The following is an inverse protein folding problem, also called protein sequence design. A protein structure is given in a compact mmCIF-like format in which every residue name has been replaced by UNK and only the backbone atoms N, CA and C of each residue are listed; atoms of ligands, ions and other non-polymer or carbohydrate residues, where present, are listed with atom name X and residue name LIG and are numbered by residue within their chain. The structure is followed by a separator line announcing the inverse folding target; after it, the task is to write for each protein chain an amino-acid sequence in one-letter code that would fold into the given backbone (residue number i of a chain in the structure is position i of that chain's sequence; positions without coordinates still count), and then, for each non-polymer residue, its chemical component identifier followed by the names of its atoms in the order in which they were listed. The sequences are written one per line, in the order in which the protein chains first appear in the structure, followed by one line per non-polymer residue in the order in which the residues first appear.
data_IF_437151797338
#
_entry.id   IF_437151797338
#
_cell.length_a   1.000
_cell.length_b   1.000
_cell.length_c   1.000
_cell.angle_alpha   90.00
_cell.angle_beta   90.00
_cell.angle_gamma   90.00
#
_symmetry.space_group_name_H-M   'P 1'
#
loop_
_entity.id
_entity.type
_entity.pdbx_description
1 polymer ?
#
# COMPACT_ATOMS: atom_id res chain seq x y z
N UNK A 1 -13.85 -2.11 -7.70
CA UNK A 1 -13.35 -3.31 -8.20
C UNK A 1 -12.44 -3.41 -9.61
N UNK A 2 -13.18 -3.24 -10.49
CA UNK A 2 -12.40 -2.99 -11.64
C UNK A 2 -11.17 -1.77 -11.46
N UNK A 3 -11.66 -0.37 -11.17
CA UNK A 3 -10.65 0.08 -11.45
C UNK A 3 -9.39 0.41 -10.90
N UNK A 4 -9.92 -0.15 -9.29
CA UNK A 4 -8.79 -0.82 -8.13
C UNK A 4 -7.86 -1.30 -8.70
N UNK A 5 -8.34 -2.84 -8.75
CA UNK A 5 -7.61 -3.95 -10.31
C UNK A 5 -7.01 -3.56 -10.95
N UNK A 6 -7.65 -2.48 -11.89
CA UNK A 6 -6.18 -2.31 -12.50
C UNK A 6 -5.67 -0.96 -12.37
N UNK A 7 -5.51 -0.32 -11.48
CA UNK A 7 -4.92 0.54 -11.01
C UNK A 7 -3.65 -0.37 -9.87
N UNK A 8 -4.12 -1.01 -9.47
CA UNK A 8 -2.83 -2.31 -8.90
C UNK A 8 -1.90 -2.86 -9.79
N UNK A 9 -3.01 -3.36 -11.36
CA UNK A 9 -1.81 -3.95 -11.95
C UNK A 9 -1.04 -2.76 -12.71
N UNK A 10 -1.31 -2.13 -13.10
CA UNK A 10 -0.85 -0.96 -13.91
C UNK A 10 0.66 -0.55 -12.71
N UNK A 11 0.55 -0.34 -11.43
CA UNK A 11 1.16 0.03 -10.62
C UNK A 11 2.18 -1.20 -10.04
N UNK A 12 1.78 -2.45 -10.64
CA UNK A 12 2.84 -3.23 -10.15
C UNK A 12 3.58 -3.70 -11.14
N UNK A 13 2.92 -2.73 -12.16
CA UNK A 13 4.22 -2.94 -13.87
C UNK A 13 5.18 -2.16 -13.51
N UNK A 14 4.66 -0.64 -13.26
CA UNK A 14 5.60 -0.13 -13.05
C UNK A 14 6.90 -0.09 -12.26
N UNK A 15 6.58 -1.07 -11.31
CA UNK A 15 7.43 -1.77 -10.04
C UNK A 15 8.00 -2.36 -10.24
N UNK A 16 7.65 -3.40 -11.70
CA UNK A 16 8.80 -4.31 -12.19
C UNK A 16 9.67 -3.62 -13.01
N UNK A 17 9.24 -2.68 -13.68
CA UNK A 17 9.81 -1.84 -14.72
C UNK A 17 10.80 -0.94 -13.66
N UNK A 18 10.78 -0.67 -12.50
CA UNK A 18 11.95 0.37 -11.71
C UNK A 18 12.96 -0.10 -12.03
N UNK A 19 13.83 -0.93 -12.63
CA UNK A 19 15.41 -0.64 -13.29
C UNK A 19 15.16 0.23 -14.06
N UNK A 20 14.30 0.93 -14.98
CA UNK A 20 14.58 1.95 -15.62
C UNK A 20 14.45 3.34 -15.37
N UNK A 21 15.63 4.03 -15.78
CA UNK A 21 15.77 5.35 -14.86
C UNK A 21 14.50 6.20 -14.93
N UNK A 22 13.78 6.38 -16.22
CA UNK A 22 12.68 7.11 -16.61
C UNK A 22 11.40 6.71 -15.85
N UNK A 23 11.54 5.65 -15.20
CA UNK A 23 10.32 5.36 -13.76
C UNK A 23 9.87 5.60 -12.78
N UNK A 24 11.45 5.55 -12.85
CA UNK A 24 11.97 5.66 -10.80
C UNK A 24 11.19 6.58 -10.19
N UNK A 25 11.75 7.84 -11.12
CA UNK A 25 11.44 9.51 -10.67
C UNK A 25 9.53 9.57 -10.80
N UNK A 26 8.49 8.61 -11.69
CA UNK A 26 7.60 8.40 -11.89
C UNK A 26 6.93 7.65 -10.55
N UNK A 27 7.95 6.86 -10.27
CA UNK A 27 7.27 6.20 -8.75
C UNK A 27 7.46 6.44 -7.89
N UNK A 28 8.57 7.52 -7.58
CA UNK A 28 8.66 8.25 -6.38
C UNK A 28 7.73 8.87 -6.40
N UNK A 29 7.40 9.59 -7.45
CA UNK A 29 5.99 11.06 -6.99
C UNK A 29 4.95 10.57 -6.50
N UNK A 30 4.43 8.92 -7.57
CA UNK A 30 2.86 8.41 -6.75
C UNK A 30 3.09 8.24 -5.59
N UNK A 31 4.23 7.52 -4.96
CA UNK A 31 3.95 7.33 -3.86
C UNK A 31 4.31 8.38 -2.56
N UNK A 32 4.84 9.74 -3.06
CA UNK A 32 4.94 10.74 -2.46
C UNK A 32 3.22 11.27 -2.44
N UNK A 33 2.61 11.31 -3.55
CA UNK A 33 1.11 11.63 -3.10
C UNK A 33 0.13 10.82 -2.71
N UNK A 34 0.70 9.71 -2.36
CA UNK A 34 0.11 8.79 -1.81
C UNK A 34 0.38 8.50 -0.27
N UNK A 35 1.58 8.64 -0.20
CA UNK A 35 1.36 8.58 1.29
C UNK A 35 1.40 10.14 1.87
N UNK A 36 1.31 11.07 0.84
CA UNK A 36 0.85 12.35 2.03
C UNK A 36 -1.00 12.26 2.09
N UNK A 37 -1.66 11.85 1.20
CA UNK A 37 -2.81 11.53 1.29
C UNK A 37 -2.99 10.91 2.71
N UNK A 38 -2.41 9.55 2.83
CA UNK A 38 -2.38 8.82 4.02
C UNK A 38 -2.14 9.18 4.99
N UNK A 39 -0.92 9.97 5.30
CA UNK A 39 -0.84 11.15 6.61
C UNK A 39 -2.36 11.94 6.59
N UNK A 40 -2.40 13.02 5.65
CA UNK A 40 -3.54 13.61 5.89
C UNK A 40 -5.00 12.90 6.63
N UNK A 41 -5.39 11.53 6.36
CA UNK A 41 -6.25 10.59 6.80
C UNK A 41 -6.27 10.66 8.14
N UNK A 42 -4.78 9.89 8.49
CA UNK A 42 -4.72 9.69 10.06
C UNK A 42 -4.41 11.12 11.03
N UNK A 43 -3.64 12.23 10.18
CA UNK A 43 -3.99 13.04 11.13
C UNK A 43 -5.62 13.56 11.54
N UNK A 44 -6.59 13.43 10.90
CA UNK A 44 -8.02 13.38 10.78
C UNK A 44 -8.49 12.45 11.68
N UNK A 45 -8.23 11.58 11.68
CA UNK A 45 -7.79 10.55 12.47
C UNK A 45 -7.53 10.77 14.23
N UNK A 46 -6.65 11.64 14.25
CA UNK A 46 -5.96 12.59 15.73
C UNK A 46 -4.81 11.93 15.64
N UNK A 47 -4.03 11.42 14.89
CA UNK A 47 -2.56 11.28 15.33
C UNK A 47 -1.74 12.64 15.25
N UNK A 48 -0.75 12.70 15.48
CA UNK A 48 0.20 13.83 15.09
C UNK A 48 0.76 14.02 13.89
N UNK A 49 1.48 14.91 13.50
CA UNK A 49 2.15 14.99 12.40
C UNK A 49 3.19 14.31 11.88
N UNK A 50 3.98 13.75 13.15
CA UNK A 50 5.15 12.96 12.78
C UNK A 50 4.69 11.27 12.50
N UNK A 51 3.90 10.99 13.59
CA UNK A 51 3.07 9.71 13.46
C UNK A 51 2.65 9.70 12.69
N UNK A 52 1.94 10.46 11.98
CA UNK A 52 0.46 10.38 10.69
C UNK A 52 1.47 9.77 9.75
N UNK A 53 2.67 10.59 9.52
CA UNK A 53 3.79 10.43 8.27
C UNK A 53 4.31 8.96 8.07
N UNK A 54 4.80 8.65 9.69
CA UNK A 54 5.30 7.16 9.85
C UNK A 54 4.01 6.25 9.99
N UNK A 55 3.10 6.11 10.16
CA UNK A 55 2.14 5.38 9.63
C UNK A 55 1.74 5.30 8.35
N UNK A 56 1.72 6.24 8.05
CA UNK A 56 1.36 6.69 6.52
C UNK A 56 2.28 5.85 5.27
N UNK A 57 3.89 5.83 5.69
CA UNK A 57 4.80 5.07 5.15
C UNK A 57 4.12 3.39 5.41
N UNK A 58 4.65 3.28 6.48
CA UNK A 58 3.93 1.44 7.29
C UNK A 58 2.74 1.14 6.51
N UNK A 59 1.81 1.90 6.10
CA UNK A 59 0.41 1.20 5.74
C UNK A 59 0.45 1.59 4.14
N UNK A 60 1.31 2.22 3.64
CA UNK A 60 1.64 1.87 2.00
C UNK A 60 2.60 1.12 1.79
N UNK A 61 3.44 0.46 2.27
CA UNK A 61 4.78 -0.19 2.47
C UNK A 61 3.65 -2.05 2.14
N UNK A 62 3.24 -2.29 3.66
CA UNK A 62 2.45 -3.35 4.21
C UNK A 62 1.49 -3.46 2.78
N UNK A 63 1.03 -2.90 2.09
CA UNK A 63 -0.40 -2.68 1.25
C UNK A 63 0.83 -2.87 -0.25
N UNK A 64 1.69 -1.88 -0.68
CA UNK A 64 2.55 -3.10 -2.02
C UNK A 64 3.36 -4.26 -1.48
N UNK A 65 3.78 -4.76 -0.56
CA UNK A 65 4.26 -5.35 -0.04
C UNK A 65 3.72 -6.52 -0.19
N UNK A 66 2.23 -6.95 0.02
CA UNK A 66 1.45 -7.38 0.09
C UNK A 66 0.79 -7.77 -1.32
N UNK A 67 0.69 -6.93 -1.59
CA UNK A 67 0.46 -7.34 -3.70
C UNK A 67 1.53 -7.65 -4.37
N UNK A 68 2.80 -6.92 -3.74
CA UNK A 68 3.98 -7.69 -4.71
C UNK A 68 4.27 -9.01 -4.68
N UNK A 69 4.08 -9.79 -3.01
CA UNK A 69 4.56 -10.80 -3.07
C UNK A 69 3.36 -12.06 -3.28
N UNK A 70 1.87 -11.63 -3.82
CA UNK A 70 0.98 -12.06 -3.89
C UNK A 70 1.25 -12.56 -5.56
N UNK A 71 1.40 -11.57 -5.96
CA UNK A 71 1.45 -11.45 -7.88
C UNK A 71 2.75 -12.18 -8.08
N UNK A 72 4.03 -12.25 -6.88
CA UNK A 72 5.30 -12.75 -7.96
C UNK A 72 5.17 -14.50 -6.84
N UNK A 73 4.18 -14.72 -6.31
CA UNK A 73 3.95 -16.29 -5.57
C UNK A 73 4.87 -16.11 -4.33
N UNK A 74 5.39 -15.22 -3.74
CA UNK A 74 6.17 -15.39 -2.81
C UNK A 74 6.04 -15.69 -1.47
N UNK A 75 4.58 -15.56 -1.46
CA UNK A 75 3.78 -15.99 -0.35
C UNK A 75 2.54 -17.22 -0.60
N UNK A 76 2.22 -17.97 0.67
CA UNK A 76 0.90 -18.84 0.26
C UNK A 76 -0.16 -18.46 -0.29
N UNK A 77 -0.93 -18.40 -0.76
CA UNK A 77 -2.45 -17.79 -1.56
C UNK A 77 -3.00 -18.19 -0.85
N UNK A 78 -3.72 -17.47 -0.22
CA UNK A 78 -4.75 -17.07 0.88
C UNK A 78 -6.10 -17.40 0.21
N UNK A 79 -7.15 -18.11 1.39
CA UNK A 79 -8.77 -18.64 0.85
C UNK A 79 -9.37 -17.15 1.18
N UNK A 80 -10.54 -17.21 0.34
CA UNK A 80 -11.18 -15.43 0.59
C UNK A 80 -11.44 -15.77 2.07
N UNK A 81 -11.45 -16.62 2.80
CA UNK A 81 -11.68 -17.16 4.62
C UNK A 81 -10.85 -16.28 5.17
N UNK A 82 -9.70 -16.49 4.54
CA UNK A 82 -8.57 -16.09 5.56
C UNK A 82 -7.78 -14.85 5.10
N UNK A 83 -8.07 -14.65 3.56
CA UNK A 83 -7.70 -13.09 3.56
C UNK A 83 -8.73 -12.24 3.96
N UNK A 84 -10.05 -12.34 4.12
CA UNK A 84 -10.60 -11.44 5.17
C UNK A 84 -10.37 -11.64 6.78
N UNK A 85 -9.95 -12.69 7.00
CA UNK A 85 -9.15 -12.55 8.54
C UNK A 85 -8.44 -11.69 8.46
N UNK A 86 -6.96 -11.79 7.85
CA UNK A 86 -5.76 -10.87 7.57
C UNK A 86 -6.21 -9.48 7.40
N UNK A 87 -7.19 -9.45 6.60
CA UNK A 87 -7.47 -8.05 5.98
C UNK A 87 -7.81 -7.15 7.23
N UNK A 88 -8.85 -7.29 8.41
CA UNK A 88 -9.76 -7.31 9.31
C UNK A 88 -8.18 -7.11 10.19
N UNK A 89 -7.22 -7.84 10.24
CA UNK A 89 -6.12 -8.03 11.21
C UNK A 89 -5.19 -6.54 11.16
N UNK A 90 -5.37 -6.72 9.57
CA UNK A 90 -4.57 -5.12 9.03
C UNK A 90 -5.02 -3.90 9.44
N UNK A 91 -6.53 -3.68 9.40
CA UNK A 91 -7.09 -3.05 9.92
C UNK A 91 -6.97 -2.25 11.24
N UNK A 92 -7.02 -3.35 11.91
CA UNK A 92 -7.05 -3.35 13.54
C UNK A 92 -5.65 -3.11 13.76
N UNK A 93 -4.65 -3.06 13.27
CA UNK A 93 -3.27 -3.31 13.32
C UNK A 93 -2.55 -1.56 13.03
N UNK A 94 -3.28 -1.10 11.71
CA UNK A 94 -2.73 -0.05 10.87
C UNK A 94 -3.91 1.21 11.28
N UNK A 95 -5.16 0.76 11.81
CA UNK A 95 -5.97 2.45 12.08
C UNK A 95 -6.09 2.42 13.26
N UNK A 96 -5.91 3.95 14.18
CA UNK A 96 -6.25 3.78 15.44
C UNK A 96 -7.51 3.59 15.93
N UNK A 97 -7.50 3.03 16.82
CA UNK A 97 -8.90 2.86 17.60
C UNK A 97 -9.68 4.15 17.90
#
# INVERSE_FOLDING_TARGET
VGKETFTHEVYSELCAAAGHRQVEPVLERVAERRMKYLAAAYEELGMDGDSARYRARLTYSVYLGFLQLQRQHQTPALSSEDFDAYLEHVIQTLIPA
#
